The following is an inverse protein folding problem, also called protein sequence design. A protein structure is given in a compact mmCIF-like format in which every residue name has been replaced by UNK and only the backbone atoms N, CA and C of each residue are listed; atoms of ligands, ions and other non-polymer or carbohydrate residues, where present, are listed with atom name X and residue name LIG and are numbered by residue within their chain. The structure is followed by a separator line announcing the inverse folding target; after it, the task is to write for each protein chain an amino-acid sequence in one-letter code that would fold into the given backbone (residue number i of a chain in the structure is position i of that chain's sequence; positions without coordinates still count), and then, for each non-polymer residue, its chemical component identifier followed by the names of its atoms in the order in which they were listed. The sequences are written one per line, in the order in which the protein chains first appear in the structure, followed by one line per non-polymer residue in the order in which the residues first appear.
data_IF_173741029517
#
_entry.id   IF_173741029517
#
_cell.length_a   1.000
_cell.length_b   1.000
_cell.length_c   1.000
_cell.angle_alpha   90.00
_cell.angle_beta   90.00
_cell.angle_gamma   90.00
#
_symmetry.space_group_name_H-M   'P 1'
#
loop_
_entity.id
_entity.type
_entity.pdbx_description
1 polymer ?
#
# COMPACT_ATOMS: atom_id res chain seq x y z
N UNK A 1 16.73 -9.16 -3.42
CA UNK A 1 17.08 -8.56 -2.56
C UNK A 1 16.35 -7.04 -2.18
N UNK A 2 15.66 -6.41 -3.81
CA UNK A 2 15.12 -5.64 -3.82
C UNK A 2 14.12 -5.58 -3.28
N UNK A 3 13.05 -6.52 -3.21
CA UNK A 3 11.85 -6.81 -2.75
C UNK A 3 11.65 -7.14 -1.28
N UNK A 4 12.01 -7.78 -0.75
CA UNK A 4 12.59 -7.42 0.68
C UNK A 4 12.89 -6.19 1.57
N UNK A 5 13.41 -5.40 0.72
CA UNK A 5 13.79 -3.67 1.50
C UNK A 5 12.43 -3.67 1.09
N UNK A 6 11.53 -3.82 0.36
CA UNK A 6 10.42 -2.94 -0.02
C UNK A 6 9.14 -3.62 0.81
N UNK A 7 9.27 -4.78 1.39
CA UNK A 7 8.28 -5.75 2.35
C UNK A 7 8.86 -4.84 3.80
N UNK A 8 10.08 -4.87 3.96
CA UNK A 8 10.49 -4.26 5.38
C UNK A 8 9.63 -2.64 5.39
N UNK A 9 10.13 -1.72 4.43
CA UNK A 9 9.60 -0.37 4.25
C UNK A 9 7.96 -0.69 4.35
N UNK A 10 7.65 -1.62 3.68
CA UNK A 10 5.90 -1.62 3.90
C UNK A 10 5.02 -1.78 5.44
N UNK A 11 6.31 -2.83 5.73
CA UNK A 11 6.08 -3.30 7.47
C UNK A 11 6.05 -1.92 8.41
N UNK A 12 7.13 -1.32 7.85
CA UNK A 12 7.68 -0.41 9.26
C UNK A 12 6.40 1.05 8.50
N UNK A 13 5.86 0.75 7.54
CA UNK A 13 5.00 2.01 7.08
C UNK A 13 3.53 1.07 7.62
N UNK A 14 3.02 0.44 7.47
CA UNK A 14 1.92 -0.56 8.41
C UNK A 14 2.11 0.09 9.89
N UNK A 15 3.23 0.00 10.65
CA UNK A 15 3.13 -0.36 11.84
C UNK A 15 2.79 1.49 12.13
N UNK A 16 3.95 2.51 11.74
CA UNK A 16 3.49 3.90 11.50
C UNK A 16 1.89 4.05 11.52
N UNK A 17 1.11 3.63 10.79
CA UNK A 17 -0.13 3.42 9.77
C UNK A 17 -1.44 3.17 11.32
N UNK A 18 -1.10 2.53 12.01
CA UNK A 18 -1.35 2.10 13.04
C UNK A 18 -0.85 2.97 14.55
N UNK A 19 -0.26 3.44 14.27
CA UNK A 19 0.37 3.29 15.60
C UNK A 19 0.89 5.09 16.24
N UNK A 20 1.33 5.86 14.72
CA UNK A 20 1.43 7.11 14.93
C UNK A 20 -0.17 8.25 13.93
N UNK A 21 -0.19 7.34 13.15
CA UNK A 21 -1.32 8.15 12.36
C UNK A 21 -2.34 8.35 12.93
N UNK A 22 -2.89 7.83 13.54
CA UNK A 22 -4.06 8.14 14.37
C UNK A 22 -4.16 8.91 15.68
N UNK A 23 -2.96 9.20 15.83
CA UNK A 23 -2.20 10.85 16.76
C UNK A 23 -2.79 11.97 15.58
N UNK A 24 -2.68 11.87 14.28
CA UNK A 24 -3.14 13.02 13.32
C UNK A 24 -4.32 13.01 12.70
N UNK A 25 -5.39 12.03 13.29
CA UNK A 25 -6.99 11.99 13.01
C UNK A 25 -7.31 12.91 12.49
N UNK A 26 -7.98 13.45 11.59
CA UNK A 26 -8.76 14.84 11.77
C UNK A 26 -10.70 14.39 11.53
N UNK A 27 -11.15 14.68 12.24
CA UNK A 27 -12.16 13.42 12.50
C UNK A 27 -12.67 11.94 12.47
N UNK A 28 -11.56 11.47 13.19
CA UNK A 28 -11.52 10.04 12.97
C UNK A 28 -11.10 9.56 11.61
N UNK A 29 -10.60 10.84 10.66
CA UNK A 29 -10.05 9.70 9.39
C UNK A 29 -8.25 9.99 9.32
N UNK A 30 -7.79 9.83 8.92
CA UNK A 30 -6.17 9.76 8.90
C UNK A 30 -5.60 9.21 7.37
N UNK A 31 -4.69 9.33 6.71
CA UNK A 31 -4.40 8.68 5.55
C UNK A 31 -3.54 7.67 5.67
N UNK A 32 -3.40 6.89 4.78
CA UNK A 32 -2.86 5.30 5.08
C UNK A 32 -1.14 5.99 4.44
N UNK A 33 0.09 6.00 5.00
CA UNK A 33 0.76 6.12 4.25
C UNK A 33 2.00 4.80 3.95
N UNK A 34 1.59 3.76 3.91
CA UNK A 34 1.92 3.07 3.25
C UNK A 34 1.23 2.67 1.64
N UNK A 35 -0.37 3.02 1.58
CA UNK A 35 -1.03 3.28 0.72
C UNK A 35 -0.01 4.28 -0.44
N UNK A 36 -0.17 5.29 0.54
CA UNK A 36 0.59 6.70 -0.09
C UNK A 36 2.31 6.11 -1.08
N UNK A 37 2.54 5.63 -0.30
CA UNK A 37 4.11 4.89 -0.52
C UNK A 37 4.08 3.85 -1.90
N UNK A 38 3.32 3.03 -1.72
CA UNK A 38 2.59 1.52 -2.76
C UNK A 38 2.52 2.33 -4.30
N UNK A 39 1.63 3.56 -3.87
CA UNK A 39 1.20 4.56 -5.16
C UNK A 39 2.29 5.52 -5.63
N UNK A 40 3.05 5.98 -5.01
CA UNK A 40 4.73 6.77 -5.75
C UNK A 40 5.31 5.38 -5.93
N UNK A 41 5.72 4.50 -5.37
CA UNK A 41 6.67 3.34 -5.99
C UNK A 41 6.13 2.96 -7.49
N UNK A 42 4.49 2.82 -7.64
CA UNK A 42 4.09 1.93 -8.47
C UNK A 42 3.88 3.40 -9.97
N UNK A 43 4.32 4.42 -10.31
CA UNK A 43 4.11 5.91 -10.80
C UNK A 43 5.70 5.38 -11.63
N UNK A 44 6.28 4.99 -10.61
CA UNK A 44 7.75 5.46 -11.50
C UNK A 44 8.61 3.65 -12.00
N UNK A 45 8.18 2.69 -10.94
CA UNK A 45 8.76 1.24 -11.72
C UNK A 45 7.67 0.62 -12.62
N UNK A 46 6.58 0.84 -12.92
CA UNK A 46 6.15 0.32 -13.96
C UNK A 46 4.89 -1.10 -13.02
N UNK A 47 4.39 -1.83 -14.65
CA UNK A 47 2.99 -2.15 -14.06
C UNK A 47 3.37 -3.86 -13.13
N UNK A 48 4.98 -4.53 -13.57
CA UNK A 48 5.16 -5.62 -12.67
C UNK A 48 5.32 -5.18 -11.55
N UNK A 49 5.83 -4.24 -10.87
CA UNK A 49 6.56 -4.09 -9.39
C UNK A 49 5.09 -3.20 -9.27
N UNK A 50 4.49 -2.37 -9.66
CA UNK A 50 2.92 -1.86 -9.28
C UNK A 50 2.10 -2.96 -8.70
N UNK A 51 1.82 -4.55 -9.82
CA UNK A 51 1.21 -5.59 -9.11
C UNK A 51 1.50 -5.88 -7.80
N UNK A 52 2.98 -6.52 -7.56
CA UNK A 52 3.86 -6.88 -6.61
C UNK A 52 3.49 -5.65 -5.34
N UNK A 53 3.48 -4.99 -5.63
CA UNK A 53 3.51 -3.97 -4.11
C UNK A 53 2.44 -3.34 -3.90
N UNK A 54 0.82 -3.70 -4.53
CA UNK A 54 -0.60 -3.53 -4.85
C UNK A 54 -0.64 -4.93 -3.98
N UNK A 55 -0.54 -5.60 -4.39
CA UNK A 55 -0.89 -6.80 -3.82
C UNK A 55 -0.61 -7.32 -2.27
N UNK A 56 0.69 -6.97 -2.24
CA UNK A 56 1.68 -7.18 -0.97
C UNK A 56 1.32 -6.27 0.33
N UNK A 57 0.94 -4.66 -0.15
CA UNK A 57 0.72 -3.73 1.29
C UNK A 57 -0.87 -4.39 1.01
N UNK A 58 -1.70 -4.52 0.13
CA UNK A 58 -3.24 -4.62 0.98
C UNK A 58 -3.30 -6.20 1.89
N UNK A 59 -2.53 -7.11 0.95
CA UNK A 59 -2.67 -8.10 1.92
C UNK A 59 -2.37 -8.08 3.34
N UNK A 60 -0.96 -7.05 3.77
CA UNK A 60 -0.61 -6.72 4.44
C UNK A 60 -2.14 -5.68 5.37
N UNK A 61 -2.79 -5.39 4.91
CA UNK A 61 -3.95 -4.22 5.20
C UNK A 61 -5.13 -5.33 5.39
N UNK A 62 -4.91 -6.47 5.12
CA UNK A 62 -6.68 -7.37 5.47
C UNK A 62 -5.87 -8.51 5.90
N UNK A 63 -4.81 -8.02 7.05
CA UNK A 63 -4.66 -8.59 8.08
C UNK A 63 -5.56 -8.31 9.79
N UNK A 64 -5.95 -6.58 9.16
CA UNK A 64 -6.57 -6.54 10.40
C UNK A 64 -8.41 -6.34 9.78
N UNK A 65 -8.90 -7.26 8.59
CA UNK A 65 -10.21 -7.12 9.00
C UNK A 65 -10.29 -8.42 9.58
N UNK A 66 -11.53 -8.65 10.24
CA UNK A 66 -11.69 -10.08 10.54
C UNK A 66 -12.48 -10.98 9.48
N UNK A 67 -13.47 -9.78 8.66
CA UNK A 67 -13.75 -10.27 7.68
C UNK A 67 -13.82 -9.46 6.11
N UNK A 68 -12.91 -10.20 4.83
CA UNK A 68 -12.81 -9.40 4.31
C UNK A 68 -11.43 -9.44 3.58
N UNK A 69 -11.15 -10.53 3.80
CA UNK A 69 -9.45 -10.91 3.34
C UNK A 69 -9.10 -10.93 1.60
N UNK A 70 -8.37 -10.34 1.41
CA UNK A 70 -8.66 -9.64 -0.47
C UNK A 70 -9.11 -8.64 -0.61
N UNK A 71 -9.62 -8.19 0.19
CA UNK A 71 -10.58 -6.90 -0.64
C UNK A 71 -9.32 -5.90 -0.76
N UNK A 72 -8.53 -5.55 0.30
CA UNK A 72 -7.73 -4.16 0.02
C UNK A 72 -6.71 -5.04 -0.73
N UNK A 73 -6.19 -6.19 -0.83
CA UNK A 73 -5.66 -7.09 -1.50
C UNK A 73 -5.49 -6.34 -3.28
N UNK A 74 -6.85 -6.81 -3.56
CA UNK A 74 -7.34 -6.56 -4.73
C UNK A 74 -7.68 -4.68 -5.59
N UNK A 75 -8.04 -4.40 -4.43
CA UNK A 75 -8.07 -2.90 -4.56
C UNK A 75 -6.62 -2.19 -4.48
N UNK A 76 -6.31 -2.72 -3.90
CA UNK A 76 -4.66 -1.81 -3.87
C UNK A 76 -3.78 -2.18 -5.18
N UNK A 77 -3.96 -3.31 -5.22
CA UNK A 77 -3.03 -3.85 -7.21
C UNK A 77 -3.88 -3.44 -8.14
N UNK A 78 -5.03 -2.97 -8.30
CA UNK A 78 -5.86 -2.52 -9.08
C UNK A 78 -5.58 -0.48 -9.26
N UNK A 79 -5.62 -0.25 -7.98
CA UNK A 79 -5.38 1.29 -8.14
C UNK A 79 -3.70 1.11 -8.22
N UNK A 80 -2.86 0.97 -7.75
CA UNK A 80 -1.48 0.60 -7.91
C UNK A 80 -0.96 0.27 -9.79
N UNK A 81 -1.60 -0.94 -10.07
CA UNK A 81 -1.52 -0.61 -11.93
C UNK A 81 -2.34 0.13 -12.70
N UNK A 82 -3.03 0.78 -11.94
CA UNK A 82 -3.58 2.43 -12.85
C UNK A 82 -2.63 3.49 -12.85
N UNK A 83 -2.15 3.71 -11.36
CA UNK A 83 -0.83 4.89 -10.82
C UNK A 83 0.76 4.12 -12.04
N UNK A 84 0.60 3.02 -12.10
CA UNK A 84 1.97 2.28 -13.00
C UNK A 84 1.55 2.76 -14.55
N UNK A 85 0.39 3.18 -15.07
CA UNK A 85 -0.12 3.07 -16.49
C UNK A 85 -0.21 5.07 -16.47
N UNK A 86 -0.16 5.48 -15.48
CA UNK A 86 -0.22 7.04 -15.31
C UNK A 86 1.15 7.57 -15.44
N UNK A 87 2.14 6.65 -14.98
CA UNK A 87 3.68 7.41 -14.64
C UNK A 87 4.10 7.04 -16.19
N UNK A 88 3.57 5.94 -17.15
CA UNK A 88 4.53 5.58 -18.22
C UNK A 88 4.41 6.62 -19.14
N UNK A 89 3.02 7.91 -19.33
CA UNK A 89 3.07 8.86 -20.38
C UNK A 89 3.91 10.23 -19.75
#
# INVERSE_FOLDING_TARGET
MKKWVLILISLALLILDNSLMPFFAIKGAFPSLLFTFAIAYSIINGKSEAVFIGVTTGLMQDIFFYNGLGINALVNMLICLIAAFIGEN
#
